data_IF_284851017903
#
_entry.id   IF_284851017903
#
_cell.length_a   1.000
_cell.length_b   1.000
_cell.length_c   1.000
_cell.angle_alpha   90.00
_cell.angle_beta   90.00
_cell.angle_gamma   90.00
#
_symmetry.space_group_name_H-M   'P 1'
#
loop_
_entity.id
_entity.type
_entity.pdbx_description
1 polymer ?
#
# COMPACT_ATOMS: atom_id res chain seq x y z
N UNK A 1 20.03 -20.78 36.37
CA UNK A 1 18.81 -20.09 36.27
C UNK A 1 18.75 -19.11 36.77
N UNK A 2 18.69 -18.04 35.94
CA UNK A 2 18.57 -16.71 36.60
C UNK A 2 16.96 -16.51 37.08
N UNK A 3 16.10 -17.18 36.68
CA UNK A 3 14.21 -17.24 37.55
C UNK A 3 14.63 -16.77 38.99
N UNK A 4 13.81 -15.63 39.44
CA UNK A 4 14.25 -15.33 40.85
C UNK A 4 12.53 -14.79 41.75
N UNK A 5 11.37 -14.28 41.10
CA UNK A 5 10.46 -14.30 41.26
C UNK A 5 9.99 -14.10 39.80
N UNK A 6 9.92 -14.50 38.70
CA UNK A 6 8.82 -14.96 37.42
C UNK A 6 8.20 -15.93 37.63
N UNK A 7 6.53 -15.92 37.48
CA UNK A 7 5.58 -17.17 37.42
C UNK A 7 5.11 -17.33 36.39
N UNK A 8 4.50 -18.81 36.12
CA UNK A 8 4.12 -18.64 34.62
C UNK A 8 4.69 -19.08 33.64
N UNK A 9 5.63 -18.91 33.45
CA UNK A 9 6.56 -19.23 32.24
C UNK A 9 6.78 -20.53 31.77
N UNK A 10 6.62 -20.72 30.41
CA UNK A 10 6.92 -22.02 29.92
C UNK A 10 8.44 -21.83 28.92
N UNK A 11 9.60 -23.00 29.36
CA UNK A 11 10.53 -22.67 29.13
C UNK A 11 11.08 -24.05 28.26
N UNK A 12 11.20 -24.29 26.89
CA UNK A 12 11.31 -25.83 26.54
C UNK A 12 12.50 -25.46 25.23
N UNK A 13 13.62 -26.10 25.95
CA UNK A 13 14.94 -25.80 24.89
C UNK A 13 16.20 -25.68 25.05
N UNK A 14 17.34 -25.42 24.70
CA UNK A 14 18.41 -25.42 25.15
C UNK A 14 18.64 -23.65 25.36
N UNK A 15 18.91 -22.98 26.30
CA UNK A 15 18.54 -21.44 26.40
C UNK A 15 17.71 -21.03 26.25
N UNK A 16 16.51 -21.27 26.61
CA UNK A 16 15.05 -21.01 26.01
C UNK A 16 14.97 -19.86 27.36
N UNK A 17 14.53 -18.89 27.55
CA UNK A 17 14.30 -17.78 28.50
C UNK A 17 15.20 -17.99 29.67
N UNK A 18 16.77 -18.02 29.13
CA UNK A 18 17.91 -17.94 30.09
C UNK A 18 17.85 -17.15 31.26
N UNK A 19 17.77 -15.51 31.02
CA UNK A 19 18.03 -14.27 31.52
C UNK A 19 16.38 -13.80 32.12
N UNK A 20 15.61 -14.85 32.23
CA UNK A 20 14.42 -14.41 32.63
C UNK A 20 14.53 -14.12 34.20
N UNK A 21 14.38 -13.26 34.68
CA UNK A 21 13.79 -13.42 36.22
C UNK A 21 12.99 -12.73 37.10
N UNK A 22 12.03 -11.85 36.40
CA UNK A 22 11.13 -11.39 36.59
C UNK A 22 9.64 -11.27 35.70
N UNK A 23 10.21 -11.62 34.81
CA UNK A 23 9.35 -11.64 33.69
C UNK A 23 8.05 -12.83 33.67
N UNK A 24 7.01 -12.80 33.72
CA UNK A 24 6.16 -13.96 33.46
C UNK A 24 5.07 -14.01 32.88
N UNK A 25 4.11 -15.04 32.52
CA UNK A 25 3.00 -15.92 31.85
C UNK A 25 3.95 -15.79 30.09
N UNK A 26 5.02 -16.06 29.99
CA UNK A 26 5.81 -16.06 28.77
C UNK A 26 5.94 -17.57 28.27
N UNK A 27 5.72 -18.15 26.56
CA UNK A 27 5.85 -19.20 26.31
C UNK A 27 7.35 -19.18 25.37
N UNK A 28 7.88 -19.88 25.58
CA UNK A 28 9.30 -19.50 24.96
C UNK A 28 9.75 -21.52 24.78
N UNK A 29 9.59 -21.44 23.50
CA UNK A 29 10.28 -23.06 22.99
C UNK A 29 10.85 -22.78 21.79
N UNK A 30 12.18 -23.38 22.30
CA UNK A 30 12.98 -23.45 20.92
C UNK A 30 14.61 -22.99 21.87
N UNK A 31 15.41 -23.74 20.92
CA UNK A 31 17.08 -23.19 21.12
C UNK A 31 16.60 -21.70 21.14
N UNK A 32 17.26 -21.14 21.92
CA UNK A 32 17.59 -19.86 22.68
C UNK A 32 16.22 -18.84 22.46
N UNK A 33 15.19 -18.77 22.63
CA UNK A 33 13.98 -18.71 22.37
C UNK A 33 13.69 -17.65 23.42
N UNK A 34 13.07 -16.34 23.23
CA UNK A 34 13.43 -15.25 24.38
C UNK A 34 14.67 -15.34 25.43
N UNK A 35 15.67 -15.52 24.88
CA UNK A 35 17.18 -15.65 25.79
C UNK A 35 17.36 -14.42 26.32
N UNK A 36 17.18 -13.34 25.80
CA UNK A 36 17.41 -12.37 26.65
C UNK A 36 16.17 -11.47 27.19
N UNK A 37 14.81 -12.03 27.72
CA UNK A 37 13.82 -11.80 28.32
C UNK A 37 14.41 -12.03 29.73
N UNK A 38 14.41 -10.53 30.51
CA UNK A 38 14.54 -10.72 31.90
C UNK A 38 13.62 -10.01 32.47
N UNK A 39 12.58 -8.97 32.47
CA UNK A 39 11.28 -8.52 33.00
C UNK A 39 10.34 -8.46 32.06
N UNK A 40 10.47 -9.16 30.73
CA UNK A 40 9.07 -8.87 29.68
C UNK A 40 8.77 -9.85 30.07
N UNK A 41 6.70 -9.63 29.74
CA UNK A 41 6.01 -10.93 29.70
C UNK A 41 5.15 -10.99 28.93
N UNK A 42 4.08 -12.07 29.38
CA UNK A 42 2.81 -12.59 27.98
C UNK A 42 3.08 -12.34 26.89
N UNK A 43 4.51 -12.66 26.25
CA UNK A 43 5.35 -13.15 25.48
C UNK A 43 5.13 -14.58 25.19
N UNK A 44 4.90 -15.24 23.79
CA UNK A 44 4.83 -16.18 22.87
C UNK A 44 6.05 -16.41 21.66
N UNK A 45 7.26 -16.51 22.44
CA UNK A 45 8.37 -17.12 21.26
C UNK A 45 8.25 -18.56 21.12
N UNK A 46 7.98 -19.30 19.93
CA UNK A 46 8.67 -20.41 19.45
C UNK A 46 9.29 -20.17 18.07
N UNK A 47 9.76 -21.20 17.90
CA UNK A 47 11.07 -21.24 17.06
C UNK A 47 12.93 -20.98 17.60
N UNK A 48 13.50 -21.51 17.16
CA UNK A 48 14.86 -21.19 17.30
C UNK A 48 15.39 -19.30 16.68
N UNK A 49 15.55 -18.76 17.97
CA UNK A 49 16.15 -17.40 18.67
C UNK A 49 15.32 -16.61 17.89
N UNK A 50 13.21 -17.30 17.88
CA UNK A 50 12.30 -16.50 18.09
C UNK A 50 12.40 -15.43 19.31
N UNK A 51 11.96 -14.18 19.04
CA UNK A 51 12.27 -13.37 20.50
C UNK A 51 13.45 -13.37 21.16
N UNK A 52 14.52 -13.44 20.69
CA UNK A 52 15.89 -13.75 21.78
C UNK A 52 16.63 -12.43 21.58
N UNK A 53 16.33 -11.07 20.84
CA UNK A 53 16.35 -9.58 21.14
C UNK A 53 15.92 -8.98 22.44
N UNK A 54 14.90 -9.55 22.37
CA UNK A 54 13.64 -9.32 23.86
C UNK A 54 14.35 -8.74 25.04
N UNK A 55 13.85 -7.73 25.64
CA UNK A 55 14.26 -7.77 27.56
C UNK A 55 12.92 -7.13 27.88
N UNK A 56 12.66 -6.35 28.32
CA UNK A 56 11.09 -5.82 28.24
C UNK A 56 9.96 -5.71 28.59
N UNK A 57 10.24 -6.02 27.09
CA UNK A 57 8.96 -5.54 26.30
C UNK A 57 8.14 -6.86 26.63
N UNK A 58 6.38 -6.63 26.08
CA UNK A 58 5.16 -7.61 26.44
C UNK A 58 4.34 -7.79 25.44
N UNK A 59 3.74 -9.00 25.29
CA UNK A 59 2.35 -8.98 24.47
C UNK A 59 2.95 -9.05 23.06
N UNK A 60 4.48 -9.78 22.57
CA UNK A 60 4.41 -9.96 21.56
C UNK A 60 4.31 -11.56 21.34
N UNK A 61 4.09 -11.85 19.56
CA UNK A 61 4.11 -13.34 19.39
C UNK A 61 4.80 -13.67 18.52
N UNK A 62 5.91 -14.36 18.38
CA UNK A 62 6.89 -14.80 17.48
C UNK A 62 6.80 -16.28 17.32
N UNK A 63 6.54 -16.54 16.00
CA UNK A 63 6.43 -18.11 15.97
C UNK A 63 7.54 -18.26 14.56
N UNK A 64 8.85 -18.64 14.65
CA UNK A 64 9.28 -19.12 13.47
C UNK A 64 10.62 -18.70 14.20
N UNK A 65 11.82 -19.47 13.05
CA UNK A 65 13.40 -18.71 13.36
C UNK A 65 13.23 -17.76 12.78
N UNK A 66 14.09 -16.90 14.36
CA UNK A 66 14.22 -15.47 14.38
C UNK A 66 12.79 -14.00 13.96
N UNK A 67 11.80 -15.04 14.00
CA UNK A 67 10.74 -14.37 14.45
C UNK A 67 10.86 -13.40 15.44
N UNK A 68 10.72 -11.68 15.53
CA UNK A 68 10.88 -10.98 16.57
C UNK A 68 12.16 -11.50 17.26
N UNK A 69 13.15 -11.75 16.40
CA UNK A 69 14.87 -12.03 16.73
C UNK A 69 15.71 -10.74 16.93
N UNK A 70 15.53 -9.62 16.58
CA UNK A 70 16.40 -8.60 16.43
C UNK A 70 16.68 -7.83 17.36
N UNK A 71 17.23 -6.82 18.00
CA UNK A 71 17.65 -6.21 19.27
C UNK A 71 15.94 -5.03 19.23
N UNK A 72 15.29 -5.63 20.29
CA UNK A 72 14.00 -4.49 20.16
C UNK A 72 14.67 -3.76 21.27
N UNK A 73 14.10 -2.44 21.41
CA UNK A 73 13.71 -1.35 22.41
C UNK A 73 12.47 -0.87 22.59
N UNK A 74 11.66 -1.70 23.10
CA UNK A 74 10.30 -1.14 23.68
C UNK A 74 9.23 -1.46 22.34
N UNK A 75 9.22 -2.52 21.28
CA UNK A 75 8.69 -2.68 20.22
C UNK A 75 7.43 -3.38 21.13
N UNK A 76 6.52 -3.61 21.16
CA UNK A 76 5.24 -4.21 22.03
C UNK A 76 4.21 -4.90 20.72
N UNK A 77 2.81 -5.38 21.41
CA UNK A 77 1.87 -5.94 21.19
C UNK A 77 2.30 -6.43 19.48
N UNK A 78 3.14 -6.75 18.88
CA UNK A 78 3.43 -7.38 17.76
C UNK A 78 3.36 -8.69 17.75
N UNK A 79 2.56 -9.14 16.31
CA UNK A 79 2.54 -10.74 16.03
C UNK A 79 3.56 -10.98 14.79
N UNK A 80 4.22 -11.81 15.02
CA UNK A 80 4.84 -12.22 13.67
C UNK A 80 5.00 -13.63 13.69
N UNK A 81 4.68 -14.27 12.53
CA UNK A 81 4.26 -15.73 12.12
C UNK A 81 4.97 -16.14 10.56
N UNK A 82 6.08 -16.62 11.18
CA UNK A 82 6.89 -17.24 9.48
C UNK A 82 8.76 -16.70 10.15
N UNK A 83 9.49 -17.34 9.69
CA UNK A 83 10.77 -17.42 9.36
C UNK A 83 11.12 -16.06 9.29
N UNK A 84 12.10 -14.90 10.16
CA UNK A 84 12.25 -13.66 9.85
C UNK A 84 11.11 -12.79 9.88
N UNK A 85 9.75 -13.11 10.26
CA UNK A 85 9.28 -12.09 9.99
C UNK A 85 9.27 -10.74 11.38
N UNK A 86 9.38 -9.98 11.16
CA UNK A 86 9.30 -8.61 11.90
C UNK A 86 10.82 -8.62 12.52
N UNK A 87 11.54 -9.31 12.11
CA UNK A 87 13.20 -9.71 12.66
C UNK A 87 13.65 -8.00 13.18
N UNK A 88 13.50 -6.96 12.57
CA UNK A 88 14.71 -5.77 12.69
C UNK A 88 13.55 -4.95 13.74
N UNK A 89 12.22 -5.30 14.21
CA UNK A 89 11.46 -4.34 14.45
C UNK A 89 12.33 -3.61 16.21
N UNK A 90 12.40 -2.11 16.47
CA UNK A 90 12.85 -1.92 17.56
C UNK A 90 11.97 -1.13 18.02
N UNK A 91 11.76 -0.01 17.78
CA UNK A 91 10.27 0.92 18.51
C UNK A 91 9.15 0.75 18.12
N UNK A 92 8.90 -0.28 16.70
CA UNK A 92 6.89 -0.33 16.49
C UNK A 92 6.19 -1.21 16.93
N UNK A 93 4.95 -0.75 17.33
CA UNK A 93 4.20 -1.08 17.90
C UNK A 93 2.84 -2.31 17.31
N UNK A 94 2.03 -2.89 17.67
CA UNK A 94 0.75 -3.21 17.09
C UNK A 94 0.89 -3.65 15.53
N UNK A 95 2.05 -4.05 15.05
CA UNK A 95 2.46 -5.16 14.02
C UNK A 95 1.96 -6.37 13.75
N UNK A 96 1.34 -6.62 12.26
CA UNK A 96 0.89 -8.27 12.13
C UNK A 96 1.94 -8.64 10.75
N UNK A 97 2.75 -9.41 11.17
CA UNK A 97 3.17 -9.92 9.89
C UNK A 97 2.98 -11.32 9.69
N UNK A 98 2.63 -12.23 8.61
CA UNK A 98 2.37 -13.09 8.41
C UNK A 98 2.88 -13.54 7.22
N UNK A 99 4.21 -15.09 6.93
CA UNK A 99 5.14 -15.05 6.09
C UNK A 99 6.43 -14.56 6.28
N UNK A 100 7.61 -15.57 5.70
CA UNK A 100 8.75 -15.32 5.68
C UNK A 100 8.95 -14.41 5.14
N UNK A 101 9.64 -13.68 5.85
CA UNK A 101 10.75 -11.85 5.50
C UNK A 101 9.27 -11.12 5.24
N UNK A 102 8.40 -11.25 6.07
CA UNK A 102 7.00 -9.94 6.56
C UNK A 102 7.29 -9.50 6.94
N UNK A 103 7.42 -7.52 6.85
CA UNK A 103 8.23 -6.68 7.76
C UNK A 103 9.15 -6.56 7.89
N UNK A 104 10.34 -7.25 7.66
CA UNK A 104 11.83 -7.94 8.04
C UNK A 104 12.73 -6.35 8.54
N UNK A 105 12.08 -5.26 7.49
CA UNK A 105 12.93 -4.25 8.00
C UNK A 105 12.10 -2.66 8.28
N UNK A 106 10.79 -3.23 8.83
CA UNK A 106 10.03 -2.26 10.26
C UNK A 106 10.89 -2.24 11.24
N UNK A 107 11.54 -1.01 11.20
CA UNK A 107 12.00 -0.55 12.09
C UNK A 107 11.41 0.00 13.41
N UNK A 108 10.67 1.06 13.24
CA UNK A 108 9.64 2.23 13.84
C UNK A 108 8.53 2.04 13.39
N UNK A 109 7.84 1.11 12.40
CA UNK A 109 6.94 1.55 11.55
C UNK A 109 5.88 0.48 12.55
N UNK A 110 4.49 1.05 12.75
CA UNK A 110 3.53 1.17 13.77
C UNK A 110 2.26 0.67 13.28
N UNK A 111 1.50 -0.50 13.78
CA UNK A 111 -0.48 -0.54 13.04
C UNK A 111 -0.14 -0.92 11.91
N UNK A 112 1.19 -1.85 11.05
CA UNK A 112 1.13 -2.28 9.47
C UNK A 112 0.41 -3.90 9.86
N UNK A 113 -0.12 -4.03 8.75
CA UNK A 113 -0.49 -5.50 8.25
C UNK A 113 0.28 -6.32 6.97
N UNK A 114 1.54 -7.28 6.97
CA UNK A 114 2.11 -7.63 6.04
C UNK A 114 1.93 -9.12 5.92
N UNK A 115 1.24 -9.56 5.26
CA UNK A 115 0.71 -11.20 4.92
C UNK A 115 1.05 -11.23 3.60
N UNK A 116 2.38 -12.42 3.89
CA UNK A 116 2.52 -13.11 2.86
C UNK A 116 4.04 -12.57 2.11
N UNK A 117 5.05 -13.08 0.99
CA UNK A 117 6.51 -13.09 1.14
C UNK A 117 6.43 -12.31 -0.23
N UNK A 118 7.78 -12.05 0.06
CA UNK A 118 7.62 -10.62 1.13
C UNK A 118 6.74 -9.40 0.85
N UNK A 119 6.26 -9.11 2.19
CA UNK A 119 4.97 -8.24 1.81
C UNK A 119 5.76 -7.69 3.37
N UNK A 120 6.12 -5.67 2.97
CA UNK A 120 6.34 -4.88 3.27
C UNK A 120 7.56 -4.80 3.73
N UNK A 121 8.75 -6.01 3.00
CA UNK A 121 10.12 -6.26 3.55
C UNK A 121 10.63 -5.19 3.50
N UNK A 122 10.67 -3.70 2.60
CA UNK A 122 10.92 -2.34 2.65
C UNK A 122 10.59 -1.67 3.87
N UNK A 123 9.45 -2.11 4.08
CA UNK A 123 8.83 -0.75 5.28
C UNK A 123 9.66 -0.62 6.61
N UNK A 124 10.30 0.43 6.74
CA UNK A 124 11.18 1.10 7.83
C UNK A 124 10.43 1.77 9.15
N UNK A 125 9.72 2.82 8.58
CA UNK A 125 9.29 4.10 9.47
C UNK A 125 7.81 3.73 8.96
N UNK A 126 6.85 3.44 8.17
CA UNK A 126 5.39 3.55 7.46
C UNK A 126 4.98 2.95 8.47
N UNK A 127 3.23 4.03 8.84
CA UNK A 127 2.85 3.33 9.92
C UNK A 127 1.03 3.35 9.00
N UNK A 128 -0.05 2.26 9.82
CA UNK A 128 -0.88 2.02 9.10
C UNK A 128 -1.50 1.59 7.68
N UNK A 129 -0.14 1.02 7.42
CA UNK A 129 -0.08 -0.13 6.13
C UNK A 129 -0.47 -1.35 6.32
N UNK A 130 -1.54 -1.87 5.21
CA UNK A 130 -2.39 -2.94 5.02
C UNK A 130 -1.65 -3.59 3.92
N UNK A 131 -0.90 -4.23 3.90
CA UNK A 131 0.38 -5.27 2.69
C UNK A 131 -0.40 -6.78 2.51
N UNK A 132 -0.92 -7.31 1.76
CA UNK A 132 -1.60 -8.64 1.62
C UNK A 132 -1.15 -8.95 0.36
N UNK A 133 -0.03 -10.06 -0.09
CA UNK A 133 -0.07 -10.76 -1.13
C UNK A 133 1.60 -10.85 -1.11
N UNK A 134 1.78 -11.38 -2.54
CA UNK A 134 3.60 -12.08 -2.23
C UNK A 134 4.17 -10.45 -3.09
N UNK A 135 5.15 -10.09 -2.73
CA UNK A 135 6.30 -9.05 -3.23
C UNK A 135 5.56 -7.75 -3.16
N UNK A 136 4.94 -7.38 -2.22
CA UNK A 136 4.18 -6.28 -1.87
C UNK A 136 5.01 -5.34 -0.83
N UNK A 137 6.04 -5.16 -1.63
CA UNK A 137 7.36 -4.39 -0.42
C UNK A 137 7.90 -3.11 -0.62
N UNK A 138 7.46 -2.42 -1.77
CA UNK A 138 8.15 -0.91 -1.91
C UNK A 138 7.79 0.39 -0.98
N UNK A 139 6.96 -0.07 -0.10
CA UNK A 139 6.46 1.46 0.95
C UNK A 139 7.74 0.99 2.23
N UNK A 140 8.32 2.31 1.68
CA UNK A 140 9.51 2.72 3.17
C UNK A 140 9.11 3.19 4.34
N UNK A 141 8.40 4.65 4.07
CA UNK A 141 8.30 5.53 4.97
C UNK A 141 6.74 6.03 4.93
N UNK A 142 5.73 5.49 3.94
CA UNK A 142 4.44 6.11 3.48
C UNK A 142 3.69 5.20 4.47
N UNK A 143 2.35 6.01 4.75
CA UNK A 143 1.64 5.86 5.90
C UNK A 143 0.01 5.81 5.11
N UNK A 144 -0.56 4.81 6.07
CA UNK A 144 -2.26 4.74 5.40
C UNK A 144 -2.38 3.97 4.10
N UNK A 145 -1.60 3.22 3.70
CA UNK A 145 -1.63 2.06 2.70
C UNK A 145 -2.36 1.25 2.24
N UNK A 146 -3.15 0.76 1.67
CA UNK A 146 -4.22 -0.28 1.27
C UNK A 146 -3.38 -1.05 -0.13
N UNK A 147 -2.77 -2.06 -0.16
CA UNK A 147 -2.21 -3.19 -1.17
C UNK A 147 -2.04 -4.39 -1.32
N UNK A 148 -3.39 -4.91 -2.26
CA UNK A 148 -3.50 -5.85 -2.15
C UNK A 148 -3.24 -6.65 -3.09
N UNK A 149 -2.62 -8.10 -3.61
CA UNK A 149 -2.31 -8.60 -4.59
C UNK A 149 -0.78 -8.90 -4.37
N UNK A 150 -0.70 -9.97 -5.54
CA UNK A 150 1.17 -9.85 -6.11
C UNK A 150 1.32 -8.42 -6.67
N UNK A 151 2.54 -8.01 -6.32
CA UNK A 151 3.38 -6.32 -6.44
C UNK A 151 2.43 -5.52 -6.20
N UNK A 152 1.56 -5.32 -5.63
CA UNK A 152 0.23 -4.21 -5.60
C UNK A 152 1.11 -2.81 -4.78
N UNK A 153 1.30 -1.94 -5.41
CA UNK A 153 2.06 -0.64 -5.23
C UNK A 153 3.40 -1.09 -5.35
N UNK A 154 3.58 -1.89 -6.32
CA UNK A 154 5.17 -1.75 -6.83
C UNK A 154 5.63 -1.45 -8.24
N UNK A 155 6.78 -1.20 -8.72
CA UNK A 155 6.75 -0.63 -10.39
C UNK A 155 6.15 -1.91 -11.14
N UNK A 156 5.91 -2.86 -10.79
CA UNK A 156 5.18 -3.83 -11.84
C UNK A 156 3.61 -3.86 -11.38
N UNK A 157 3.21 -2.30 -10.92
CA UNK A 157 1.63 -2.23 -10.98
C UNK A 157 1.49 -0.99 -11.39
N UNK A 158 -0.06 -0.70 -11.93
CA UNK A 158 -0.27 0.50 -12.51
C UNK A 158 0.34 1.66 -11.26
N UNK A 159 0.59 2.09 -10.20
CA UNK A 159 0.95 2.72 -8.95
C UNK A 159 2.28 2.32 -8.30
N UNK A 160 3.18 2.96 -8.62
CA UNK A 160 4.27 2.71 -7.50
C UNK A 160 4.27 3.89 -6.30
N UNK A 161 4.64 2.87 -4.97
CA UNK A 161 4.23 3.88 -3.92
C UNK A 161 5.49 3.53 -3.00
N UNK A 162 5.86 4.14 -2.54
CA UNK A 162 7.52 4.09 -1.75
C UNK A 162 7.22 5.19 -0.48
N UNK A 163 6.96 6.21 -0.67
CA UNK A 163 6.84 7.49 0.67
C UNK A 163 5.18 7.81 0.14
N UNK A 164 4.86 7.80 -0.52
CA UNK A 164 3.38 7.92 -0.50
C UNK A 164 2.29 7.74 0.28
N UNK A 165 1.29 8.26 0.86
CA UNK A 165 0.36 8.48 1.20
C UNK A 165 -1.59 8.05 0.91
N UNK A 166 -2.20 7.13 1.76
CA UNK A 166 -3.43 7.07 1.58
C UNK A 166 -3.78 6.40 0.31
N UNK A 167 -3.08 5.70 -0.35
CA UNK A 167 -3.17 5.10 -1.12
C UNK A 167 -3.93 3.55 -1.39
N UNK A 168 -4.86 3.21 -2.14
CA UNK A 168 -5.06 2.21 -2.07
C UNK A 168 -4.89 1.45 -3.78
N UNK A 169 -4.19 0.53 -3.77
CA UNK A 169 -3.98 -0.52 -5.11
C UNK A 169 -4.33 -1.74 -5.19
N UNK A 170 -4.69 -2.33 -6.05
CA UNK A 170 -5.22 -3.81 -6.08
C UNK A 170 -4.55 -4.04 -6.93
N UNK A 171 -3.58 -5.62 -6.95
CA UNK A 171 -2.82 -6.19 -8.28
C UNK A 171 -1.97 -5.62 -8.86
N UNK A 172 -1.10 -6.25 -9.83
CA UNK A 172 -0.12 -5.90 -10.36
C UNK A 172 -0.68 -5.54 -11.78
N UNK A 173 0.35 -4.83 -12.80
CA UNK A 173 0.02 -4.74 -14.30
C UNK A 173 -0.29 -6.07 -15.19
N UNK A 174 -0.50 -7.15 -14.61
CA UNK A 174 -1.30 -8.11 -15.47
C UNK A 174 -2.68 -8.50 -14.91
N UNK A 175 -3.03 -7.37 -14.10
CA UNK A 175 -4.58 -7.55 -13.88
C UNK A 175 -5.17 -7.40 -15.39
N UNK A 176 -5.81 -7.97 -15.74
CA UNK A 176 -6.82 -8.33 -17.22
C UNK A 176 -8.42 -7.64 -16.95
N UNK A 177 -8.85 -7.90 -15.87
CA UNK A 177 -10.38 -7.68 -15.07
C UNK A 177 -10.39 -7.91 -13.95
N UNK A 178 -11.71 -6.30 -13.74
CA UNK A 178 -12.19 -6.58 -12.10
C UNK A 178 -13.65 -6.78 -12.33
N UNK A 179 -14.25 -7.56 -11.48
CA UNK A 179 -15.22 -7.95 -11.45
C UNK A 179 -16.06 -7.50 -10.42
N UNK A 180 -16.65 -6.52 -9.59
CA UNK A 180 -17.46 -5.70 -8.99
C UNK A 180 -18.94 -5.96 -8.86
N UNK A 181 -19.81 -6.41 -7.90
CA UNK A 181 -21.07 -6.74 -8.52
C UNK A 181 -22.22 -5.52 -7.95
N UNK A 182 -21.49 -4.67 -7.61
CA UNK A 182 -22.10 -3.12 -7.57
C UNK A 182 -21.40 -1.80 -7.75
N UNK A 183 -21.72 -0.77 -8.23
CA UNK A 183 -20.65 0.29 -8.18
C UNK A 183 -20.18 0.97 -6.91
N UNK A 184 -19.04 1.54 -7.04
CA UNK A 184 -18.21 2.25 -5.81
C UNK A 184 -19.26 3.80 -5.66
N UNK A 185 -19.50 3.66 -4.44
CA UNK A 185 -20.17 4.71 -3.99
C UNK A 185 -19.00 5.70 -3.45
N UNK A 186 -18.92 7.30 -4.05
CA UNK A 186 -17.78 8.03 -3.50
C UNK A 186 -18.67 8.93 -2.43
N UNK A 187 -18.31 9.39 -1.70
CA UNK A 187 -18.41 10.53 -0.43
C UNK A 187 -18.74 11.49 -1.55
N UNK A 188 -20.20 12.47 -1.60
CA UNK A 188 -20.51 13.59 -1.66
C UNK A 188 -21.42 14.33 -0.93
N UNK A 189 -21.16 14.68 0.04
CA UNK A 189 -22.41 15.25 1.28
C UNK A 189 -21.27 17.00 0.90
N UNK A 190 -22.49 17.97 0.96
CA UNK A 190 -22.12 19.22 0.49
C UNK A 190 -21.53 19.94 1.81
N UNK A 191 -21.85 19.37 2.81
CA UNK A 191 -21.24 19.58 4.18
C UNK A 191 -19.60 19.84 3.89
N UNK A 192 -18.89 18.77 3.56
CA UNK A 192 -17.68 17.71 3.12
C UNK A 192 -17.09 18.87 2.42
N UNK A 193 -17.72 19.95 1.48
CA UNK A 193 -17.04 20.50 0.32
C UNK A 193 -17.11 21.88 0.12
N UNK A 194 -16.13 22.98 -0.07
CA UNK A 194 -15.65 24.44 0.06
C UNK A 194 -15.69 24.24 -1.62
N UNK A 195 -15.66 26.08 -1.50
CA UNK A 195 -14.87 26.60 -3.02
C UNK A 195 -15.69 25.80 -4.20
N UNK A 196 -17.25 26.03 -3.95
CA UNK A 196 -18.39 25.57 -5.06
C UNK A 196 -18.32 26.14 -5.90
N UNK A 197 -17.56 26.05 -7.24
CA UNK A 197 -18.01 26.98 -8.52
C UNK A 197 -18.53 26.12 -9.83
N UNK A 198 -19.40 26.63 -10.67
CA UNK A 198 -19.53 25.61 -12.07
C UNK A 198 -18.28 25.39 -12.41
N UNK A 199 -18.40 24.21 -13.43
CA UNK A 199 -17.73 24.08 -14.10
C UNK A 199 -17.97 24.43 -15.04
N UNK A 200 -16.06 25.39 -16.67
CA UNK A 200 -16.22 26.25 -16.93
C UNK A 200 -16.49 25.36 -18.51
N UNK A 201 -16.74 26.04 -19.32
CA UNK A 201 -16.68 25.67 -20.70
C UNK A 201 -16.51 23.76 -21.09
N UNK A 202 -17.53 23.25 -20.63
CA UNK A 202 -17.63 21.95 -20.73
C UNK A 202 -17.92 21.20 -21.42
N UNK A 203 -18.52 21.82 -23.15
CA UNK A 203 -18.74 21.70 -23.95
C UNK A 203 -17.92 21.50 -24.70
N UNK A 204 -16.47 22.48 -24.93
CA UNK A 204 -15.65 22.70 -25.75
C UNK A 204 -14.44 22.10 -25.32
N UNK A 205 -14.52 21.51 -24.21
CA UNK A 205 -13.76 20.76 -23.45
C UNK A 205 -13.42 19.00 -24.20
N UNK A 206 -15.20 18.61 -23.44
CA UNK A 206 -15.59 17.47 -24.56
C UNK A 206 -15.08 17.02 -25.82
N UNK A 207 -16.01 18.32 -26.34
CA UNK A 207 -15.36 18.56 -28.34
C UNK A 207 -14.16 18.48 -28.33
N UNK A 208 -12.97 18.67 -27.39
CA UNK A 208 -11.60 18.57 -28.06
C UNK A 208 -11.12 17.11 -27.84
N UNK A 209 -11.68 16.20 -26.75
CA UNK A 209 -11.22 15.48 -26.59
C UNK A 209 -11.05 14.02 -27.70
N UNK A 210 -10.27 13.48 -27.79
CA UNK A 210 -9.95 12.21 -28.77
C UNK A 210 -9.63 10.87 -28.33
N UNK A 211 -11.11 10.73 -28.46
CA UNK A 211 -11.21 8.73 -28.33
C UNK A 211 -10.40 8.22 -29.12
N UNK A 212 -9.85 7.11 -28.56
CA UNK A 212 -8.50 5.78 -29.40
C UNK A 212 -9.38 4.69 -29.16
N UNK A 213 -8.46 3.93 -29.80
CA UNK A 213 -8.30 2.55 -29.65
C UNK A 213 -7.37 2.26 -29.84
N UNK A 214 -6.43 1.31 -28.73
CA UNK A 214 -4.96 0.95 -28.63
C UNK A 214 -5.28 -0.47 -28.31
N UNK A 215 -3.75 -1.12 -28.19
CA UNK A 215 -2.83 -2.38 -27.07
C UNK A 215 -2.07 -1.55 -26.30
N UNK A 216 -2.56 -2.28 -25.19
CA UNK A 216 -1.22 -2.44 -24.66
C UNK A 216 0.17 -2.82 -24.78
N UNK A 217 1.05 -2.18 -24.37
CA UNK A 217 2.47 -2.24 -24.73
C UNK A 217 3.05 -1.93 -23.79
N UNK A 218 3.33 -2.73 -22.41
CA UNK A 218 3.74 -2.28 -21.04
C UNK A 218 4.82 -1.99 -20.80
N UNK A 219 5.84 -0.51 -20.37
CA UNK A 219 7.31 -0.35 -20.27
C UNK A 219 7.77 -1.16 -19.53
N UNK A 220 7.19 -1.82 -18.47
CA UNK A 220 7.47 -3.01 -17.56
C UNK A 220 7.70 -4.75 -18.52
N UNK A 221 6.93 -4.65 -19.06
CA UNK A 221 7.78 -5.88 -19.69
C UNK A 221 9.13 -5.76 -20.71
N UNK A 222 9.34 -4.75 -20.91
CA UNK A 222 10.96 -4.41 -21.49
C UNK A 222 12.29 -4.39 -20.58
N UNK A 223 11.68 -3.60 -19.39
CA UNK A 223 12.74 -3.14 -18.64
C UNK A 223 12.13 -2.76 -17.42
N UNK A 224 12.69 -2.43 -16.22
CA UNK A 224 12.27 -1.44 -14.84
C UNK A 224 12.34 0.09 -14.97
N UNK A 225 13.58 0.22 -15.91
CA UNK A 225 13.61 1.35 -16.82
C UNK A 225 12.41 2.44 -17.32
N UNK A 226 11.63 2.84 -17.21
CA UNK A 226 9.97 3.36 -17.09
C UNK A 226 10.38 4.59 -18.31
N UNK A 227 11.82 5.07 -18.76
CA UNK A 227 12.08 5.90 -19.78
C UNK A 227 11.72 5.50 -20.78
N UNK A 228 11.59 4.23 -21.12
CA UNK A 228 11.83 2.84 -22.20
C UNK A 228 11.00 2.82 -22.96
N UNK A 229 10.87 3.43 -24.68
CA UNK A 229 9.43 3.04 -24.64
C UNK A 229 9.29 2.42 -25.51
N UNK A 230 8.01 1.25 -25.67
CA UNK A 230 8.01 0.27 -26.06
C UNK A 230 7.89 0.11 -27.94
N UNK A 231 8.00 -1.20 -28.17
CA UNK A 231 8.36 -1.12 -29.63
C UNK A 231 7.60 -1.92 -30.08
N UNK A 232 6.48 -2.64 -29.73
CA UNK A 232 5.28 -3.14 -29.90
C UNK A 232 5.65 -4.86 -29.62
N UNK A 233 6.97 -5.67 -29.36
CA UNK A 233 7.23 -6.44 -29.08
C UNK A 233 6.31 -7.31 -28.43
N UNK A 234 5.92 -6.30 -26.95
CA UNK A 234 5.19 -7.09 -25.70
C UNK A 234 4.14 -6.74 -25.73
N UNK A 235 2.97 -6.31 -26.85
CA UNK A 235 1.96 -5.70 -26.88
C UNK A 235 0.57 -6.69 -26.99
N UNK A 236 -0.27 -6.56 -25.68
CA UNK A 236 -1.51 -7.60 -25.89
C UNK A 236 -2.35 -7.66 -27.41
N UNK A 237 -2.72 -8.79 -27.50
CA UNK A 237 -4.01 -8.78 -28.15
C UNK A 237 -4.96 -8.32 -28.40
N UNK A 238 -5.34 -7.94 -26.92
CA UNK A 238 -7.21 -7.34 -26.38
C UNK A 238 -7.03 -5.58 -26.90
N UNK A 239 -7.37 -5.18 -27.89
CA UNK A 239 -7.75 -4.03 -28.29
C UNK A 239 -9.01 -3.11 -27.10
N UNK A 240 -7.97 -2.06 -26.79
CA UNK A 240 -8.83 -1.21 -25.55
C UNK A 240 -9.34 -0.33 -26.15
N UNK A 241 -10.09 0.85 -25.43
CA UNK A 241 -10.45 2.16 -25.79
C UNK A 241 -10.48 3.16 -24.58
N UNK A 242 -10.16 4.36 -25.01
CA UNK A 242 -10.21 5.65 -24.17
C UNK A 242 -9.16 6.73 -24.44
N UNK A 243 -8.21 7.62 -23.65
CA UNK A 243 -7.75 8.67 -23.99
C UNK A 243 -6.18 8.19 -23.59
N UNK A 244 -5.41 9.43 -24.05
CA UNK A 244 -4.12 9.62 -23.87
C UNK A 244 -4.19 10.18 -22.84
N UNK A 245 -3.47 9.92 -21.49
CA UNK A 245 -3.89 10.94 -20.64
C UNK A 245 -2.96 12.15 -20.46
N UNK A 246 -1.94 12.47 -21.24
CA UNK A 246 -1.23 13.19 -21.78
C UNK A 246 -1.90 14.26 -22.66
N UNK A 247 -2.53 13.92 -23.26
CA UNK A 247 -3.44 14.86 -24.35
C UNK A 247 -4.83 15.38 -23.74
N UNK A 248 -4.95 14.69 -22.69
CA UNK A 248 -6.22 14.84 -21.35
C UNK A 248 -5.40 15.82 -20.62
N UNK A 249 -4.18 16.03 -19.97
CA UNK A 249 -3.53 17.04 -19.15
C UNK A 249 -3.42 18.23 -20.25
N UNK A 250 -2.93 18.16 -21.21
CA UNK A 250 -3.03 19.44 -22.28
C UNK A 250 -4.24 20.56 -22.11
N UNK A 251 -5.20 19.51 -22.40
CA UNK A 251 -6.93 20.48 -22.22
C UNK A 251 -7.17 20.89 -20.62
N UNK A 252 -6.96 20.09 -20.03
CA UNK A 252 -6.94 20.66 -18.70
C UNK A 252 -6.36 21.78 -18.20
N UNK A 253 -5.01 21.78 -18.62
CA UNK A 253 -3.91 23.19 -18.39
C UNK A 253 -4.45 24.74 -19.68
N UNK A 254 -5.25 24.28 -20.68
CA UNK A 254 -5.58 25.10 -21.65
C UNK A 254 -6.99 25.87 -20.39
N UNK A 255 -7.50 24.82 -19.73
CA UNK A 255 -8.85 25.67 -18.87
C UNK A 255 -8.32 26.08 -17.19
N UNK A 256 -6.87 25.98 -17.14
CA UNK A 256 -6.24 26.50 -16.08
C UNK A 256 -5.90 25.70 -15.00
N UNK A 257 -6.47 24.19 -15.17
CA UNK A 257 -6.43 23.30 -14.11
C UNK A 257 -5.14 22.50 -14.82
N UNK A 258 -4.11 22.44 -13.10
CA UNK A 258 -2.94 21.81 -13.73
C UNK A 258 -2.70 21.11 -11.89
N UNK A 259 -1.09 19.91 -12.72
CA UNK A 259 -0.83 19.13 -11.24
C UNK A 259 -0.34 20.32 -10.17
N UNK A 260 0.90 21.42 -10.85
CA UNK A 260 1.63 22.00 -9.97
C UNK A 260 0.86 22.97 -9.01
N UNK A 261 -0.87 22.71 -9.39
CA UNK A 261 -1.23 23.78 -8.54
C UNK A 261 -2.29 23.23 -7.85
N UNK A 262 -2.58 21.52 -7.63
CA UNK A 262 -3.13 20.66 -7.24
C UNK A 262 -4.55 20.66 -7.65
N UNK A 263 -5.10 21.04 -9.18
CA UNK A 263 -5.88 21.39 -9.59
C UNK A 263 -6.53 20.73 -10.62
N UNK A 264 -5.78 19.77 -11.35
CA UNK A 264 -5.90 18.60 -11.96
C UNK A 264 -7.20 18.49 -12.11
N UNK A 265 -7.73 17.64 -12.91
CA UNK A 265 -9.57 17.25 -12.64
C UNK A 265 -9.36 16.09 -13.13
N UNK A 266 -9.19 15.35 -14.00
CA UNK A 266 -9.21 14.30 -14.61
C UNK A 266 -8.22 12.95 -14.64
N UNK A 267 -6.83 13.67 -14.45
CA UNK A 267 -5.85 13.39 -14.91
C UNK A 267 -5.80 12.95 -13.50
N UNK A 268 -4.70 11.58 -13.31
CA UNK A 268 -4.01 11.66 -12.07
C UNK A 268 -2.79 11.31 -12.07
N UNK A 269 -2.16 11.27 -11.34
CA UNK A 269 -0.19 11.16 -11.12
C UNK A 269 -0.12 10.19 -10.22
N UNK A 270 0.95 9.31 -9.97
CA UNK A 270 1.68 8.75 -9.79
C UNK A 270 3.25 8.63 -9.22
N UNK A 271 4.03 8.46 -8.10
CA UNK A 271 5.21 8.12 -7.95
C UNK A 271 5.98 7.45 -9.01
N UNK A 272 6.88 8.09 -9.50
CA UNK A 272 7.69 7.43 -10.90
C UNK A 272 6.72 7.73 -12.31
N UNK A 273 6.34 8.56 -12.29
CA UNK A 273 5.69 9.54 -13.50
C UNK A 273 4.64 8.55 -14.06
N UNK A 274 3.72 8.24 -13.33
CA UNK A 274 2.37 7.13 -14.24
C UNK A 274 1.41 8.06 -14.37
N UNK A 275 0.58 8.16 -15.16
CA UNK A 275 -0.29 8.82 -16.14
C UNK A 275 -1.47 8.19 -15.73
N UNK A 276 -2.71 8.58 -15.29
CA UNK A 276 -3.84 7.76 -15.28
C UNK A 276 -4.71 8.67 -15.51
N UNK A 277 -6.55 7.84 -16.05
CA UNK A 277 -7.24 9.11 -16.16
C UNK A 277 -8.42 8.36 -15.68
N UNK A 278 -8.66 9.27 -14.26
CA UNK A 278 -10.27 9.03 -13.61
C UNK A 278 -11.43 9.08 -14.58
N UNK A 279 -11.97 7.70 -15.23
CA UNK A 279 -13.50 8.52 -16.08
C UNK A 279 -14.87 8.50 -15.50
N UNK A 280 -14.70 8.17 -14.10
CA UNK A 280 -15.84 8.57 -13.38
C UNK A 280 -15.99 10.16 -13.43
N UNK A 281 -14.87 11.12 -14.05
CA UNK A 281 -14.73 12.08 -13.70
C UNK A 281 -15.46 13.26 -14.69
N UNK A 282 -15.63 12.11 -15.94
CA UNK A 282 -16.02 13.12 -17.29
C UNK A 282 -17.48 13.11 -17.01
N UNK A 283 -18.10 12.31 -16.07
CA UNK A 283 -19.78 12.11 -16.57
C UNK A 283 -19.97 14.39 -16.12
N UNK A 284 -19.40 14.67 -14.53
CA UNK A 284 -20.02 16.15 -14.42
C UNK A 284 -20.11 17.01 -15.79
N UNK A 285 -18.38 16.44 -16.58
CA UNK A 285 -18.70 17.65 -17.48
C UNK A 285 -19.20 16.80 -19.06
N UNK A 286 -20.00 15.88 -19.53
CA UNK A 286 -20.59 15.08 -20.03
C UNK A 286 -22.10 15.94 -19.51
N UNK A 287 -22.93 15.81 -18.50
CA UNK A 287 -23.89 16.71 -17.94
C UNK A 287 -23.55 17.81 -18.20
N UNK A 288 -22.44 18.81 -18.17
CA UNK A 288 -23.03 20.19 -18.14
C UNK A 288 -22.92 20.55 -19.44
N UNK A 289 -22.04 19.89 -20.45
CA UNK A 289 -21.77 19.88 -22.31
C UNK A 289 -23.19 19.96 -22.57
N UNK A 290 -24.23 18.72 -21.82
CA UNK A 290 -25.24 18.04 -22.63
C UNK A 290 -26.62 19.96 -22.32
N UNK A 291 -26.18 19.98 -20.77
CA UNK A 291 -26.97 21.29 -20.63
C UNK A 291 -26.61 22.24 -21.52
N UNK A 292 -25.11 23.01 -21.69
CA UNK A 292 -24.74 23.52 -22.70
C UNK A 292 -25.23 23.71 -23.90
N UNK A 293 -24.94 22.29 -24.71
CA UNK A 293 -25.70 22.10 -26.47
C UNK A 293 -27.25 22.56 -26.19
N UNK A 294 -27.96 21.69 -25.60
CA UNK A 294 -29.57 21.78 -25.18
C UNK A 294 -29.89 23.14 -24.98
N UNK A 295 -29.72 24.51 -24.95
CA UNK A 295 -29.34 25.52 -24.34
C UNK A 295 -29.15 26.41 -25.78
N UNK A 296 -27.87 26.14 -26.40
CA UNK A 296 -27.30 26.44 -28.27
C UNK A 296 -28.79 26.27 -28.71
N UNK A 297 -29.41 24.67 -28.95
CA UNK A 297 -30.43 24.48 -29.59
C UNK A 297 -31.99 25.41 -29.50
N UNK A 298 -32.20 25.81 -27.75
CA UNK A 298 -32.74 26.19 -28.08
C UNK A 298 -32.72 28.03 -28.29
N UNK A 299 -31.48 28.25 -28.45
CA UNK A 299 -31.62 29.49 -29.03
C UNK A 299 -31.60 29.74 -30.75
N UNK A 300 -31.80 28.24 -31.00
CA UNK A 300 -31.48 28.63 -32.33
C UNK A 300 -33.01 28.32 -32.99
N UNK A 301 -33.70 27.39 -32.26
CA UNK A 301 -35.04 27.47 -32.36
C UNK A 301 -36.22 28.67 -32.66
N UNK A 302 -35.52 29.73 -31.14
CA UNK A 302 -36.13 31.43 -30.84
C UNK A 302 -35.70 32.09 -32.11
N UNK A 303 -35.01 31.75 -32.90
CA UNK A 303 -34.48 33.00 -34.20
C UNK A 303 -35.08 32.21 -35.44
#
# INVERSE_FOLDING_TARGET
DALTSGDDNVAIGYEAGTAVTSGYNNILIGKSAGAAITTGARNVFIGYQAGDGHDAETYNVGVGEGALGGPINGGEYNVAVGSMALDAVQTGDYNTAIGHNAGTACVEGSQNVFVGYPAGESCTDGRYNTMVGAQVNTVTTGENNCLIGRQAGTSASPVTVTTGDNVVCIGDSNISASHIQVDWTVASDKRDKTDITDLPNSLDFINKLNPITYRWDKRINYSEDKSITPDGTHKEDQLSIGFLAQDVEELENELGFNKDTKTNLTVTYSEGDNYGVTYSKFVPFLVKAIQELSDQVKTLQEE
#
